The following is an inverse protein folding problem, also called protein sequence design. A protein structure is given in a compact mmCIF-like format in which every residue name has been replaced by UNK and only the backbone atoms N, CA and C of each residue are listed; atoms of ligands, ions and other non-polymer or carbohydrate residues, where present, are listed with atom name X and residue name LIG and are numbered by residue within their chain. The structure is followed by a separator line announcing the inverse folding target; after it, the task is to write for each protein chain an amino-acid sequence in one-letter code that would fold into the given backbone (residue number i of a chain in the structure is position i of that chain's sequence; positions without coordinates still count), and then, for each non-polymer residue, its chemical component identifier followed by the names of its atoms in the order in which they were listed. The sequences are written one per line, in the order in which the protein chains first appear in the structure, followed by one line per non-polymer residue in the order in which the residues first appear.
data_IF_366530551063
#
_entry.id   IF_366530551063
#
_cell.length_a   1.000
_cell.length_b   1.000
_cell.length_c   1.000
_cell.angle_alpha   90.00
_cell.angle_beta   90.00
_cell.angle_gamma   90.00
#
_symmetry.space_group_name_H-M   'P 1'
#
loop_
_entity.id
_entity.type
_entity.pdbx_description
1 polymer ?
#
# COMPACT_ATOMS: atom_id res chain seq x y z
N UNK A 1 -16.26 1.62 10.59
CA UNK A 1 -15.11 1.46 9.78
C UNK A 1 -13.80 2.71 10.18
N UNK A 2 -12.67 2.13 10.11
CA UNK A 2 -11.76 2.78 10.91
C UNK A 2 -10.79 4.33 9.85
N UNK A 3 -10.48 4.85 10.52
CA UNK A 3 -10.18 6.13 9.85
C UNK A 3 -8.46 5.80 9.04
N UNK A 4 -8.19 6.13 7.70
CA UNK A 4 -7.72 5.80 6.91
C UNK A 4 -6.15 7.15 6.72
N UNK A 5 -6.43 8.17 7.26
CA UNK A 5 -6.13 9.37 7.76
C UNK A 5 -4.71 9.48 8.16
N UNK A 6 -3.82 10.27 7.91
CA UNK A 6 -2.42 10.25 8.98
C UNK A 6 -2.75 10.84 10.58
N UNK A 7 -3.66 11.95 9.82
CA UNK A 7 -4.00 12.58 11.12
C UNK A 7 -5.17 11.99 12.15
N UNK A 8 -5.73 11.29 11.97
CA UNK A 8 -6.36 10.17 12.78
C UNK A 8 -5.77 8.41 12.87
N UNK A 9 -4.57 8.51 12.89
CA UNK A 9 -4.10 7.04 12.69
C UNK A 9 -2.80 7.61 13.59
N UNK A 10 -2.37 6.44 13.97
CA UNK A 10 -0.74 6.09 14.62
C UNK A 10 0.12 4.85 13.58
N UNK A 11 1.25 5.30 13.47
CA UNK A 11 2.58 4.76 12.73
C UNK A 11 1.74 2.95 12.98
N UNK A 12 1.28 2.58 14.12
CA UNK A 12 1.41 1.36 14.45
C UNK A 12 0.09 0.65 13.78
N UNK A 13 -1.19 1.59 13.79
CA UNK A 13 -2.37 1.54 13.40
C UNK A 13 -2.31 1.67 11.37
N UNK A 14 -0.85 2.70 10.76
CA UNK A 14 -1.45 2.39 9.53
C UNK A 14 -0.45 0.76 9.37
N UNK A 15 0.46 0.55 10.07
CA UNK A 15 1.09 -1.08 9.32
C UNK A 15 -0.13 -2.31 9.55
N UNK A 16 -0.88 -1.93 10.72
CA UNK A 16 -2.26 -2.56 10.60
C UNK A 16 -3.02 -3.08 9.58
N UNK A 17 -3.33 -1.36 9.22
CA UNK A 17 -4.11 -1.41 7.96
C UNK A 17 -2.85 -1.55 6.58
N UNK A 18 -1.71 -1.68 6.25
CA UNK A 18 -1.41 -1.89 5.20
C UNK A 18 -1.83 -3.36 4.99
N UNK A 19 -1.55 -4.22 6.32
CA UNK A 19 -1.33 -5.45 6.13
C UNK A 19 -2.70 -6.03 5.95
N UNK A 20 -3.41 -5.49 6.93
CA UNK A 20 -5.29 -5.96 6.56
C UNK A 20 -5.86 -5.48 4.90
N UNK A 21 -5.06 -4.68 4.66
CA UNK A 21 -5.32 -4.31 3.18
C UNK A 21 -4.33 -5.36 1.66
N UNK A 22 -3.82 -5.53 2.49
CA UNK A 22 -2.96 -7.11 1.82
C UNK A 22 -3.10 -8.39 1.65
N UNK A 23 -3.67 -8.60 3.27
CA UNK A 23 -4.47 -9.89 3.77
C UNK A 23 -5.38 -10.80 2.78
N UNK A 24 -6.27 -9.78 1.32
CA UNK A 24 -6.62 -10.39 1.08
C UNK A 24 -6.17 -11.18 -0.20
N UNK A 25 -4.85 -11.37 -0.10
CA UNK A 25 -3.96 -12.14 -0.67
C UNK A 25 -3.33 -13.61 -0.41
N UNK A 26 -4.26 -13.87 1.01
CA UNK A 26 -4.89 -15.21 1.38
C UNK A 26 -3.33 -15.81 2.09
N UNK A 27 -3.50 -17.06 2.77
CA UNK A 27 -2.28 -17.83 3.27
C UNK A 27 -1.36 -18.81 2.20
N UNK A 28 -1.49 -18.04 1.40
CA UNK A 28 -0.48 -18.66 0.36
C UNK A 28 0.20 -17.37 -0.61
N UNK A 29 1.57 -16.86 -0.67
CA UNK A 29 2.17 -16.39 -1.69
C UNK A 29 2.39 -15.04 -2.66
N UNK A 30 2.05 -14.00 -1.28
CA UNK A 30 2.96 -12.91 -1.76
C UNK A 30 4.53 -12.84 -1.73
N UNK A 31 4.96 -13.20 -1.06
CA UNK A 31 6.25 -14.25 -0.36
C UNK A 31 7.23 -14.24 -1.58
N UNK A 32 6.16 -14.58 -3.06
CA UNK A 32 7.10 -15.08 -4.23
C UNK A 32 6.08 -14.08 -5.24
N UNK A 33 5.36 -12.90 -4.91
CA UNK A 33 4.86 -12.57 -5.87
C UNK A 33 4.26 -11.17 -5.10
N UNK A 34 5.82 -10.42 -5.20
CA UNK A 34 6.35 -9.20 -4.53
C UNK A 34 6.41 -8.07 -5.71
N UNK A 35 4.98 -8.23 -5.96
CA UNK A 35 3.86 -6.82 -6.59
C UNK A 35 4.27 -7.40 -8.05
N UNK A 36 3.86 -8.03 -8.43
CA UNK A 36 4.89 -8.99 -9.95
C UNK A 36 3.10 -8.27 -10.76
N UNK A 37 1.51 -8.52 -9.97
CA UNK A 37 0.65 -7.86 -10.55
C UNK A 37 0.19 -6.37 -10.68
N UNK A 38 1.18 -6.01 -9.83
CA UNK A 38 1.12 -4.71 -9.26
C UNK A 38 1.89 -3.53 -10.17
N UNK A 39 3.18 -3.94 -10.55
CA UNK A 39 3.93 -3.42 -11.29
C UNK A 39 5.32 -2.75 -9.68
N UNK A 40 5.33 -3.42 -8.69
CA UNK A 40 5.94 -3.23 -7.81
C UNK A 40 7.14 -3.96 -7.18
N UNK A 41 8.18 -3.77 -7.21
CA UNK A 41 9.61 -4.64 -6.61
C UNK A 41 8.98 -5.09 -4.90
N UNK A 42 8.41 -4.39 -4.65
CA UNK A 42 7.79 -4.67 -2.76
C UNK A 42 6.70 -3.79 -2.39
N UNK A 43 5.57 -4.43 -2.36
CA UNK A 43 4.19 -3.78 -1.57
C UNK A 43 4.32 -3.21 -0.77
N UNK A 44 5.56 -3.54 0.25
CA UNK A 44 5.55 -3.08 1.39
C UNK A 44 6.33 -1.70 1.17
N UNK A 45 7.19 -2.19 0.45
CA UNK A 45 7.85 -0.39 0.25
C UNK A 45 6.78 0.64 -0.38
N UNK A 46 6.28 0.43 -1.13
CA UNK A 46 5.08 1.22 -1.85
C UNK A 46 4.27 1.68 -0.78
N UNK A 47 3.91 1.33 0.69
CA UNK A 47 3.51 2.18 1.67
C UNK A 47 3.84 2.32 2.41
N UNK A 48 5.45 2.51 2.60
CA UNK A 48 6.34 2.95 3.54
C UNK A 48 6.14 4.44 4.01
N UNK A 49 5.99 5.66 2.51
CA UNK A 49 6.10 6.66 2.95
C UNK A 49 4.04 7.15 3.44
N UNK A 50 3.02 6.03 3.53
CA UNK A 50 2.38 6.11 4.49
C UNK A 50 2.02 5.85 5.73
N UNK A 51 2.99 4.87 5.96
CA UNK A 51 3.11 4.51 7.35
C UNK A 51 3.97 5.66 8.00
N UNK A 52 5.13 6.21 7.04
CA UNK A 52 5.83 7.15 7.70
C UNK A 52 4.78 8.81 8.13
N UNK A 53 4.17 8.16 7.85
CA UNK A 53 3.23 9.72 7.57
C UNK A 53 3.59 10.45 6.71
N UNK A 54 4.27 10.66 5.99
CA UNK A 54 4.44 11.58 4.46
C UNK A 54 3.68 11.75 3.56
N UNK A 55 2.47 10.82 3.35
CA UNK A 55 2.10 10.75 2.25
C UNK A 55 0.36 9.88 2.56
N UNK A 56 -0.34 10.91 2.38
CA UNK A 56 -1.75 10.31 2.50
C UNK A 56 -2.09 9.06 1.25
N UNK A 57 -2.68 7.85 1.97
CA UNK A 57 -2.68 6.40 1.48
C UNK A 57 -3.01 6.05 -0.03
N UNK A 58 -4.16 7.85 -0.15
CA UNK A 58 -5.29 7.87 -1.71
C UNK A 58 -3.67 8.32 -2.38
N UNK A 59 -2.57 9.34 -1.70
CA UNK A 59 -1.37 9.77 -2.91
C UNK A 59 -1.05 8.90 -3.21
N UNK A 60 -0.51 7.55 -2.31
CA UNK A 60 0.62 6.49 -2.25
C UNK A 60 -0.40 5.71 -3.66
N UNK A 61 -1.69 5.53 -3.20
CA UNK A 61 -2.13 4.58 -4.60
C UNK A 61 -1.87 5.65 -5.69
N UNK A 62 -2.26 6.75 -6.61
CA UNK A 62 -2.46 7.71 -7.38
C UNK A 62 -1.17 7.50 -7.99
N UNK A 63 0.06 7.69 -7.27
CA UNK A 63 1.07 7.64 -7.91
C UNK A 63 1.87 6.62 -8.63
N UNK A 64 1.24 4.99 -8.05
CA UNK A 64 1.47 4.30 -8.70
C UNK A 64 0.59 3.91 -10.17
N UNK A 65 -0.60 4.22 -9.62
CA UNK A 65 -2.20 3.96 -10.82
C UNK A 65 -1.35 4.98 -11.74
N UNK A 66 -0.09 6.27 -11.93
CA UNK A 66 0.06 7.01 -12.93
C UNK A 66 1.10 6.44 -13.53
N UNK A 67 1.89 6.00 -12.47
CA UNK A 67 2.91 5.11 -13.54
C UNK A 67 2.98 4.19 -14.31
N UNK A 68 1.74 3.24 -13.94
CA UNK A 68 1.52 2.30 -14.94
C UNK A 68 0.33 2.40 -15.93
N UNK A 69 0.11 3.75 -16.07
CA UNK A 69 -1.02 4.54 -17.06
C UNK A 69 0.01 4.93 -18.33
N UNK A 70 0.27 4.13 -19.38
CA UNK A 70 0.42 4.21 -20.51
C UNK A 70 -0.86 4.10 -21.71
N UNK A 71 -1.03 5.57 -22.09
CA UNK A 71 -2.29 5.73 -22.95
C UNK A 71 -2.01 4.32 -24.03
N UNK A 72 -2.50 3.17 -24.28
CA UNK A 72 -3.02 2.31 -25.34
C UNK A 72 -2.75 2.95 -26.47
#
# INVERSE_FOLDING_TARGET
MRSLLIKDTTRVERIQIVHQGLDFCGDSSCESCSGCSMGVGSIDAMYQPYIDGEMELSEVNMRHAATRYTLG
#
